data_IF_372219546521
#
_entry.id   IF_372219546521
#
_cell.length_a   1.000
_cell.length_b   1.000
_cell.length_c   1.000
_cell.angle_alpha   90.00
_cell.angle_beta   90.00
_cell.angle_gamma   90.00
#
_symmetry.space_group_name_H-M   'P 1'
#
loop_
_entity.id
_entity.type
_entity.pdbx_description
1 polymer ?
#
# COMPACT_ATOMS: atom_id res chain seq x y z
N UNK A 1 1.33 -13.09 -6.98
CA UNK A 1 1.83 -14.68 -6.35
C UNK A 1 2.68 -13.93 -4.95
N UNK A 2 3.63 -12.47 -4.86
CA UNK A 2 4.18 -11.92 -3.95
C UNK A 2 3.15 -11.56 -2.71
N UNK A 3 2.24 -11.18 -3.12
CA UNK A 3 1.28 -10.85 -1.99
C UNK A 3 0.37 -12.08 -1.31
N UNK A 4 0.16 -12.51 -2.27
CA UNK A 4 -0.64 -14.29 -1.90
C UNK A 4 0.85 -14.59 -0.91
N UNK A 5 1.53 -15.00 -1.46
CA UNK A 5 2.59 -15.74 -0.40
C UNK A 5 2.95 -15.04 0.84
N UNK A 6 3.20 -13.62 1.15
CA UNK A 6 3.29 -12.92 1.89
C UNK A 6 2.31 -13.06 3.02
N UNK A 7 0.52 -12.82 2.63
CA UNK A 7 -0.16 -13.04 3.53
C UNK A 7 -0.67 -14.82 4.23
N UNK A 8 -0.14 -15.53 3.09
CA UNK A 8 -0.50 -16.99 2.89
C UNK A 8 0.58 -17.31 5.09
N UNK A 9 1.62 -17.23 4.23
CA UNK A 9 2.81 -17.23 5.77
C UNK A 9 2.95 -16.53 6.69
N UNK A 10 2.46 -15.19 6.35
CA UNK A 10 2.09 -14.62 8.06
C UNK A 10 0.81 -14.99 8.50
N UNK A 11 -0.44 -15.76 8.10
CA UNK A 11 -1.51 -15.98 8.60
C UNK A 11 -1.57 -17.36 9.51
N UNK A 12 -0.64 -17.90 8.45
CA UNK A 12 0.34 -19.17 9.37
C UNK A 12 0.84 -19.19 10.43
N UNK A 13 2.23 -18.32 10.51
CA UNK A 13 2.60 -17.70 11.25
C UNK A 13 2.49 -17.39 12.82
N UNK A 14 0.93 -17.02 12.10
CA UNK A 14 0.51 -15.87 13.26
C UNK A 14 -0.91 -17.59 13.81
N UNK A 15 -1.02 -17.98 13.18
CA UNK A 15 -1.74 -19.44 13.78
C UNK A 15 -0.73 -20.32 14.80
N UNK A 16 0.28 -20.80 14.30
CA UNK A 16 1.42 -20.84 14.99
C UNK A 16 1.97 -20.17 16.06
N UNK A 17 1.79 -19.28 16.29
CA UNK A 17 1.90 -18.64 17.39
C UNK A 17 0.63 -18.42 18.38
N UNK A 18 -0.40 -18.65 17.73
CA UNK A 18 -1.71 -18.76 18.42
C UNK A 18 -1.55 -20.30 19.53
N UNK A 19 -1.57 -21.02 18.45
CA UNK A 19 -1.08 -22.61 19.40
C UNK A 19 0.04 -22.38 20.38
N UNK A 20 1.57 -21.81 20.18
CA UNK A 20 2.68 -21.89 21.20
C UNK A 20 1.40 -21.02 22.38
N UNK A 21 1.00 -19.77 22.26
CA UNK A 21 1.38 -18.49 23.31
C UNK A 21 -0.75 -17.74 23.47
N UNK A 22 -1.12 -19.00 23.29
CA UNK A 22 -2.64 -18.60 22.88
C UNK A 22 -3.06 -17.77 21.93
N UNK A 23 -4.18 -17.39 21.56
CA UNK A 23 -4.69 -16.64 20.60
C UNK A 23 -5.17 -15.28 21.14
N UNK A 24 -5.21 -14.17 20.61
CA UNK A 24 -5.61 -13.03 20.99
C UNK A 24 -6.70 -12.71 21.59
N UNK A 25 -6.33 -12.07 22.78
CA UNK A 25 -8.04 -12.18 24.10
C UNK A 25 -9.08 -11.80 23.68
N UNK A 26 -9.48 -11.04 22.16
CA UNK A 26 -10.29 -10.56 21.61
C UNK A 26 -10.65 -11.15 20.18
N UNK A 27 -9.80 -12.25 20.55
CA UNK A 27 -10.29 -13.23 19.09
C UNK A 27 -11.76 -12.71 18.72
N UNK A 28 -12.43 -13.88 19.46
CA UNK A 28 -13.86 -13.83 19.85
C UNK A 28 -14.94 -12.84 18.95
N UNK A 29 -14.44 -11.71 19.21
CA UNK A 29 -14.92 -10.29 18.76
C UNK A 29 -14.59 -10.14 16.89
N UNK A 30 -13.53 -11.81 15.96
CA UNK A 30 -12.98 -11.27 15.09
C UNK A 30 -14.11 -12.48 13.73
N UNK A 31 -13.48 -12.43 12.56
CA UNK A 31 -14.09 -13.48 12.10
C UNK A 31 -13.24 -14.72 12.02
N UNK A 32 -12.30 -14.66 12.24
CA UNK A 32 -10.85 -15.69 12.42
C UNK A 32 -10.99 -16.75 13.45
N UNK A 33 -12.02 -17.06 14.06
CA UNK A 33 -12.63 -18.49 14.88
C UNK A 33 -13.79 -19.27 13.77
N UNK A 34 -14.00 -18.28 12.76
CA UNK A 34 -15.17 -18.78 11.77
C UNK A 34 -14.41 -19.41 10.75
N UNK A 35 -13.10 -18.96 10.56
CA UNK A 35 -12.03 -19.81 9.26
C UNK A 35 -12.08 -18.23 8.46
N UNK A 36 -12.68 -17.06 8.78
CA UNK A 36 -12.74 -15.67 7.48
C UNK A 36 -11.28 -15.80 7.44
N UNK A 37 -11.14 -15.51 5.80
CA UNK A 37 -9.59 -15.19 5.21
C UNK A 37 -9.86 -14.12 4.90
N UNK A 38 -8.56 -13.00 4.27
CA UNK A 38 -8.71 -12.02 3.19
C UNK A 38 -9.60 -12.23 2.24
N UNK A 39 -9.28 -13.53 1.18
CA UNK A 39 -9.39 -14.13 0.15
C UNK A 39 -11.13 -14.53 -0.02
N UNK A 40 -11.77 -14.52 1.39
CA UNK A 40 -13.11 -14.90 1.54
C UNK A 40 -14.11 -13.16 0.78
N UNK A 41 -13.58 -12.38 1.35
CA UNK A 41 -14.59 -10.59 1.35
C UNK A 41 -13.83 -9.58 0.20
N UNK A 42 -13.21 -10.26 -0.38
CA UNK A 42 -12.13 -9.16 -1.66
C UNK A 42 -13.54 -8.90 -2.79
N UNK A 43 -13.06 -7.85 -3.91
CA UNK A 43 -14.05 -7.31 -4.63
C UNK A 43 -13.40 -8.71 -6.12
N UNK A 44 -14.77 -9.23 -6.09
CA UNK A 44 -14.26 -10.59 -7.50
C UNK A 44 -14.13 -9.61 -8.87
N UNK A 45 -14.58 -8.90 -9.09
CA UNK A 45 -13.66 -8.15 -9.95
C UNK A 45 -12.21 -7.88 -10.29
N UNK A 46 -11.71 -8.10 -9.03
CA UNK A 46 -10.38 -8.13 -9.04
C UNK A 46 -9.61 -9.59 -9.57
N UNK A 47 -10.43 -10.59 -9.88
CA UNK A 47 -10.06 -12.06 -10.68
C UNK A 47 -10.29 -11.47 -12.11
N UNK A 48 -10.65 -10.72 -12.61
CA UNK A 48 -10.32 -10.06 -14.07
C UNK A 48 -9.21 -9.74 -14.46
N UNK A 49 -8.36 -9.25 -13.57
CA UNK A 49 -7.20 -8.46 -13.56
C UNK A 49 -5.88 -10.05 -13.49
N UNK A 50 -6.26 -10.76 -12.80
CA UNK A 50 -5.45 -11.98 -12.74
C UNK A 50 -6.07 -13.15 -13.21
N UNK A 51 -5.38 -14.02 -13.82
CA UNK A 51 -5.95 -15.03 -14.12
C UNK A 51 -5.59 -16.21 -13.71
N UNK A 52 -4.27 -15.97 -12.76
CA UNK A 52 -3.67 -17.02 -12.11
C UNK A 52 -4.29 -17.32 -10.73
N UNK A 53 -4.52 -18.88 -10.72
CA UNK A 53 -4.94 -19.39 -9.45
C UNK A 53 -4.67 -19.60 -8.45
N UNK A 54 -4.92 -19.48 -7.19
CA UNK A 54 -4.08 -19.50 -5.93
C UNK A 54 -3.22 -20.56 -5.42
N UNK A 55 -2.32 -20.31 -5.04
CA UNK A 55 -1.19 -21.41 -5.15
C UNK A 55 -0.90 -22.23 -3.85
N UNK A 56 -1.47 -21.49 -3.06
CA UNK A 56 -1.40 -22.45 -1.35
C UNK A 56 -2.41 -22.99 -0.86
N UNK A 57 -2.93 -23.97 -0.21
CA UNK A 57 -4.03 -24.61 -0.05
C UNK A 57 -4.39 -23.71 1.60
N UNK A 58 -5.35 -22.84 1.03
CA UNK A 58 -5.70 -21.66 2.02
C UNK A 58 -7.15 -22.65 2.95
N UNK A 59 -7.49 -24.04 1.79
CA UNK A 59 -8.30 -24.55 2.97
C UNK A 59 -7.74 -25.20 4.09
N UNK A 60 -6.92 -25.62 3.93
CA UNK A 60 -5.86 -26.68 4.76
C UNK A 60 -5.73 -25.17 6.09
N UNK A 61 -5.57 -24.10 5.67
CA UNK A 61 -4.80 -22.92 6.93
C UNK A 61 -6.67 -22.64 7.23
N UNK A 62 -7.53 -22.34 6.54
CA UNK A 62 -9.29 -22.32 7.22
C UNK A 62 -9.37 -23.71 8.58
N UNK A 63 -9.19 -24.28 8.07
CA UNK A 63 -9.52 -25.35 8.50
C UNK A 63 -8.50 -25.51 9.95
N UNK A 64 -7.38 -25.46 10.34
CA UNK A 64 -6.49 -25.23 10.91
C UNK A 64 -6.91 -23.80 12.15
N UNK A 65 -6.88 -22.87 11.17
CA UNK A 65 -7.29 -21.54 12.22
C UNK A 65 -9.05 -22.30 12.84
N UNK A 66 -9.86 -22.77 12.11
CA UNK A 66 -10.96 -23.07 12.83
C UNK A 66 -10.64 -23.99 13.92
N UNK A 67 -9.88 -25.51 13.84
CA UNK A 67 -9.51 -26.56 15.05
C UNK A 67 -8.57 -25.23 16.03
N UNK A 68 -7.89 -24.27 15.97
CA UNK A 68 -7.37 -23.49 17.36
C UNK A 68 -7.91 -22.43 17.63
N UNK A 69 -9.64 -22.58 17.31
CA UNK A 69 -10.57 -21.29 17.31
C UNK A 69 -10.38 -19.97 17.47
N UNK A 70 -8.98 -19.29 16.04
CA UNK A 70 -8.48 -18.46 15.89
C UNK A 70 -7.15 -18.48 15.51
N UNK A 71 -5.88 -17.17 15.86
CA UNK A 71 -4.96 -16.77 15.93
C UNK A 71 -4.42 -16.02 16.69
N UNK A 72 -3.06 -15.59 16.54
CA UNK A 72 -2.80 -14.50 17.79
C UNK A 72 -2.88 -13.14 17.65
N UNK A 73 -3.16 -13.01 16.61
CA UNK A 73 -3.80 -11.43 16.04
C UNK A 73 -5.16 -11.09 16.00
N UNK A 74 -5.74 -9.89 16.50
CA UNK A 74 -6.75 -9.73 16.12
C UNK A 74 -7.41 -8.83 14.48
N UNK A 75 -5.48 -8.39 14.31
CA UNK A 75 -5.87 -7.89 13.10
C UNK A 75 -3.93 -7.86 12.60
N UNK A 76 -4.07 -8.11 11.54
CA UNK A 76 -2.54 -8.79 10.97
C UNK A 76 -2.64 -8.28 9.66
N UNK A 77 -2.26 -7.94 8.83
CA UNK A 77 -2.09 -7.34 7.88
C UNK A 77 -2.62 -6.06 7.06
N UNK A 78 -1.45 -4.52 7.69
CA UNK A 78 -2.21 -3.46 7.08
C UNK A 78 -0.94 -3.08 6.01
N UNK A 79 -1.25 -2.57 5.14
CA UNK A 79 -0.30 -1.83 3.86
C UNK A 79 -0.42 0.01 4.19
N UNK A 80 0.76 0.33 4.88
CA UNK A 80 0.65 1.36 5.31
C UNK A 80 1.99 2.72 5.11
N UNK A 81 2.56 3.70 5.30
CA UNK A 81 3.26 4.18 4.74
C UNK A 81 4.43 3.93 6.03
N UNK A 82 5.58 2.97 6.05
CA UNK A 82 6.62 2.90 7.29
C UNK A 82 8.05 3.81 7.25
N UNK A 83 7.45 5.26 6.48
CA UNK A 83 8.56 6.20 7.22
C UNK A 83 9.31 5.61 7.49
N UNK A 84 10.02 5.83 8.84
CA UNK A 84 11.21 6.54 9.29
C UNK A 84 11.83 4.57 9.08
N UNK A 85 11.04 3.55 9.24
CA UNK A 85 11.71 2.18 9.36
C UNK A 85 12.13 2.45 7.41
N UNK A 86 11.90 2.74 6.40
CA UNK A 86 12.00 2.71 5.38
C UNK A 86 12.77 3.47 4.50
N UNK A 87 13.33 4.95 5.81
CA UNK A 87 14.14 5.87 5.54
C UNK A 87 15.49 4.81 6.24
N UNK A 88 15.68 4.56 7.27
CA UNK A 88 16.61 3.20 7.39
C UNK A 88 17.02 2.09 6.68
N UNK A 89 16.45 2.01 6.35
CA UNK A 89 16.54 0.74 4.95
C UNK A 89 16.88 0.84 4.03
N UNK A 90 16.51 2.44 3.55
CA UNK A 90 16.73 2.70 1.98
C UNK A 90 16.56 2.39 0.88
N UNK A 91 14.94 2.14 1.48
CA UNK A 91 13.56 1.22 0.89
C UNK A 91 12.57 2.22 0.42
N UNK A 92 11.74 1.74 -0.54
CA UNK A 92 10.02 2.80 -0.45
C UNK A 92 9.60 2.32 0.53
N UNK A 93 8.61 3.97 0.71
CA UNK A 93 7.73 4.46 1.96
C UNK A 93 7.01 2.94 2.37
N UNK A 94 6.20 2.68 0.61
CA UNK A 94 5.48 1.49 0.94
C UNK A 94 4.91 0.91 -0.32
N UNK A 95 3.77 0.73 -0.32
CA UNK A 95 3.24 -0.55 -2.28
C UNK A 95 2.86 0.39 -3.03
N UNK A 96 3.53 1.92 -3.22
CA UNK A 96 3.83 2.56 -3.98
C UNK A 96 4.58 2.51 -5.20
N UNK A 97 4.53 2.97 -6.18
CA UNK A 97 5.29 3.85 -7.53
C UNK A 97 6.36 4.99 -6.88
N UNK A 98 7.40 4.45 -7.20
CA UNK A 98 8.30 6.03 -6.39
C UNK A 98 8.09 7.56 -7.24
N UNK A 99 8.11 8.33 -6.13
CA UNK A 99 7.92 10.07 -6.52
C UNK A 99 9.32 10.64 -7.99
N UNK A 100 10.00 9.99 -7.06
CA UNK A 100 11.27 10.15 -8.07
C UNK A 100 12.68 9.48 -7.78
N UNK A 101 13.33 9.17 -8.58
CA UNK A 101 14.76 8.21 -8.19
C UNK A 101 15.61 9.22 -7.08
N UNK A 102 15.52 10.01 -6.91
CA UNK A 102 15.98 10.60 -5.55
C UNK A 102 14.99 11.98 -4.91
N UNK A 103 14.95 12.16 -3.74
CA UNK A 103 14.08 12.83 -3.04
C UNK A 103 14.91 13.48 -1.85
N UNK A 104 15.00 14.88 -1.55
CA UNK A 104 15.13 15.83 -0.45
C UNK A 104 14.30 14.92 0.59
N UNK A 105 14.25 14.72 1.82
CA UNK A 105 13.06 14.55 2.40
C UNK A 105 13.74 15.63 3.72
N UNK A 106 13.09 16.73 4.08
CA UNK A 106 13.34 17.41 5.21
C UNK A 106 11.95 16.97 6.31
N UNK A 107 12.36 16.79 7.69
CA UNK A 107 11.87 17.23 8.73
C UNK A 107 12.03 18.19 9.86
N UNK A 108 11.31 18.70 10.62
CA UNK A 108 11.54 19.93 11.27
C UNK A 108 13.23 19.41 11.98
N UNK A 109 14.10 18.47 11.96
CA UNK A 109 15.35 18.60 12.47
C UNK A 109 16.19 18.17 11.53
N UNK A 110 15.76 17.66 10.48
CA UNK A 110 17.37 16.93 9.27
C UNK A 110 16.09 17.29 8.52
N UNK A 111 17.24 17.10 6.92
CA UNK A 111 17.34 17.07 5.88
C UNK A 111 18.23 15.89 5.28
N UNK A 112 17.36 14.63 4.34
CA UNK A 112 18.04 13.34 4.40
C UNK A 112 17.61 13.22 2.74
N UNK A 113 18.86 13.31 1.90
CA UNK A 113 18.89 12.56 0.50
C UNK A 113 18.44 11.24 0.74
N UNK A 114 17.59 11.07 -0.06
CA UNK A 114 16.70 9.60 -0.35
C UNK A 114 17.30 8.99 -1.91
N UNK A 115 17.82 8.07 -1.71
CA UNK A 115 17.97 7.49 -3.25
C UNK A 115 17.46 6.01 -3.25
N UNK A 116 17.08 5.71 -4.43
CA UNK A 116 16.54 4.69 -4.64
C UNK A 116 17.38 3.84 -4.78
N UNK A 117 17.42 2.39 -3.93
CA UNK A 117 18.32 1.35 -4.16
C UNK A 117 18.58 1.00 -5.43
N UNK A 118 19.99 1.23 -5.58
CA UNK A 118 20.75 0.53 -7.01
C UNK A 118 20.36 1.26 -8.39
N UNK A 119 19.52 2.37 -7.79
CA UNK A 119 19.23 3.36 -9.05
C UNK A 119 19.71 3.93 -10.44
N UNK A 120 21.14 3.72 -10.06
CA UNK A 120 22.59 3.79 -11.16
C UNK A 120 22.18 2.64 -12.08
N UNK A 121 21.93 1.55 -11.38
CA UNK A 121 21.67 0.31 -12.36
C UNK A 121 20.29 -0.41 -12.85
N UNK A 122 18.75 0.18 -12.06
CA UNK A 122 17.93 -0.22 -12.31
C UNK A 122 16.71 1.22 -12.60
N UNK A 123 17.96 2.47 -12.92
CA UNK A 123 16.68 3.30 -13.22
C UNK A 123 15.21 3.10 -14.16
N UNK A 124 15.84 2.49 -15.50
CA UNK A 124 14.64 2.12 -16.11
C UNK A 124 13.83 1.06 -15.38
N UNK A 125 13.92 0.41 -14.60
CA UNK A 125 13.01 -0.54 -13.67
C UNK A 125 11.92 -0.03 -12.76
N UNK A 126 12.67 1.07 -12.61
CA UNK A 126 11.40 1.72 -11.36
C UNK A 126 10.01 2.43 -12.31
N UNK A 127 9.18 2.51 -11.58
CA UNK A 127 8.21 3.07 -12.17
C UNK A 127 8.16 4.32 -11.52
N UNK A 128 7.57 5.55 -11.90
CA UNK A 128 7.48 7.00 -11.29
C UNK A 128 6.04 7.08 -11.46
N UNK A 129 5.55 7.29 -9.71
CA UNK A 129 4.01 7.46 -10.07
C UNK A 129 3.31 8.60 -10.93
N UNK A 130 4.12 9.26 -11.37
CA UNK A 130 3.86 10.64 -11.71
C UNK A 130 3.68 10.35 -13.37
N UNK A 131 4.80 9.21 -14.07
CA UNK A 131 4.50 9.36 -15.15
C UNK A 131 3.77 7.75 -15.55
N UNK A 132 3.20 7.21 -14.15
CA UNK A 132 2.15 5.98 -14.26
C UNK A 132 0.69 6.73 -14.77
N UNK A 133 0.24 5.29 -15.61
CA UNK A 133 -1.44 5.61 -15.15
C UNK A 133 -2.13 5.16 -14.12
N UNK A 134 -2.66 6.58 -13.46
CA UNK A 134 -3.01 6.21 -12.41
C UNK A 134 -4.38 5.01 -11.79
N UNK A 135 -5.11 4.69 -13.27
CA UNK A 135 -6.36 3.38 -13.16
C UNK A 135 -5.14 2.28 -13.01
N UNK A 136 -3.98 1.64 -13.51
CA UNK A 136 -3.15 0.87 -13.38
C UNK A 136 -2.39 0.45 -12.33
N UNK A 137 -2.16 1.97 -11.24
CA UNK A 137 -2.05 1.71 -9.52
C UNK A 137 -2.80 1.33 -8.82
N UNK A 138 -3.96 1.88 -9.43
CA UNK A 138 -5.24 1.44 -8.32
C UNK A 138 -5.81 -0.23 -8.49
N UNK A 139 -5.05 -0.63 -9.63
CA UNK A 139 -5.57 -1.87 -10.16
C UNK A 139 -4.36 -3.17 -9.09
N UNK A 140 -2.66 -2.33 -9.23
CA UNK A 140 -2.28 -3.11 -8.39
C UNK A 140 -2.57 -2.95 -6.96
N UNK A 141 -2.87 -1.92 -6.36
CA UNK A 141 -3.68 -2.05 -4.91
C UNK A 141 -4.64 -2.86 -4.80
N UNK A 142 -5.52 -3.53 -5.58
CA UNK A 142 -6.69 -4.13 -5.61
C UNK A 142 -6.30 -5.21 -5.60
N UNK A 143 -5.43 -5.57 -6.31
CA UNK A 143 -4.39 -7.21 -6.46
C UNK A 143 -4.05 -7.73 -5.15
N UNK A 144 -3.70 -6.73 -4.33
CA UNK A 144 -3.14 -6.59 -3.30
C UNK A 144 -3.83 -6.81 -1.91
N UNK A 145 -4.83 -5.78 -2.13
CA UNK A 145 -6.06 -5.84 -1.31
C UNK A 145 -6.45 -7.10 -1.05
N UNK A 146 -6.95 -8.21 -1.92
CA UNK A 146 -7.15 -9.27 -2.15
C UNK A 146 -6.75 -9.98 -0.90
N UNK A 147 -5.68 -10.02 -0.28
CA UNK A 147 -4.90 -10.45 0.43
C UNK A 147 -4.55 -9.88 1.95
N UNK A 148 -5.12 -8.67 2.14
CA UNK A 148 -5.22 -7.88 3.24
C UNK A 148 -6.05 -7.84 3.96
N UNK A 149 -6.27 -8.31 5.35
CA UNK A 149 -7.20 -8.32 5.48
C UNK A 149 -7.98 -6.90 6.64
N UNK A 150 -6.52 -5.68 6.38
CA UNK A 150 -7.35 -3.94 6.64
C UNK A 150 -7.15 -3.72 5.09
N UNK A 151 -6.73 -2.10 5.30
CA UNK A 151 -7.15 -1.34 4.05
C UNK A 151 -5.36 -0.94 3.83
N UNK A 152 -5.49 -0.55 2.79
CA UNK A 152 -3.87 -0.39 1.95
C UNK A 152 -4.12 1.42 2.12
N UNK A 153 -3.10 2.19 2.58
CA UNK A 153 -2.82 4.13 1.89
C UNK A 153 -2.66 3.50 0.92
N UNK A 154 -3.47 3.67 0.05
CA UNK A 154 -3.70 4.05 -1.11
C UNK A 154 -3.36 5.24 -1.81
N UNK A 155 -2.16 5.80 -2.36
CA UNK A 155 -1.81 7.19 -3.12
C UNK A 155 -1.99 7.03 -4.65
N UNK A 156 -2.43 8.55 -4.66
CA UNK A 156 -2.55 8.53 -6.44
C UNK A 156 -1.71 10.22 -6.44
N UNK A 157 -1.73 9.76 -7.57
CA UNK A 157 -0.40 10.86 -8.27
C UNK A 157 -0.76 11.26 -9.46
N UNK A 158 -0.48 13.06 -9.73
CA UNK A 158 -0.90 13.85 -10.98
C UNK A 158 0.46 14.85 -10.69
N UNK A 159 0.07 14.62 -12.21
CA UNK A 159 1.44 15.59 -12.77
C UNK A 159 0.62 17.24 -13.05
N UNK A 160 0.90 18.03 -12.48
CA UNK A 160 0.59 19.59 -13.37
C UNK A 160 1.54 20.37 -13.73
N UNK A 161 2.70 20.33 -13.61
CA UNK A 161 3.92 20.54 -14.21
C UNK A 161 3.28 21.65 -15.10
N UNK A 162 2.87 21.25 -16.09
CA UNK A 162 2.34 21.90 -17.35
C UNK A 162 1.42 22.81 -16.81
N UNK A 163 0.78 23.17 -15.70
CA UNK A 163 -0.43 23.62 -15.46
C UNK A 163 -1.81 23.11 -16.20
N UNK A 164 -1.39 21.65 -16.18
CA UNK A 164 -2.87 21.36 -17.32
C UNK A 164 -3.65 21.04 -15.62
N UNK A 165 -4.99 21.49 -16.09
CA UNK A 165 -6.35 21.49 -15.58
C UNK A 165 -6.82 19.87 -15.33
N UNK A 166 -6.35 19.18 -14.19
CA UNK A 166 -7.28 18.23 -13.78
C UNK A 166 -9.11 18.10 -14.33
N UNK A 167 -9.38 17.44 -14.75
CA UNK A 167 -10.67 17.07 -15.23
C UNK A 167 -11.24 16.05 -14.21
N UNK A 168 -12.46 16.74 -14.03
CA UNK A 168 -13.54 16.04 -12.92
C UNK A 168 -13.60 14.48 -13.68
N UNK A 169 -14.04 14.09 -14.48
CA UNK A 169 -13.87 13.12 -15.02
C UNK A 169 -12.23 11.87 -14.86
N UNK A 170 -11.23 12.62 -14.82
CA UNK A 170 -10.08 11.51 -14.41
C UNK A 170 -9.96 11.50 -13.15
N UNK A 171 -10.94 12.24 -11.91
CA UNK A 171 -10.97 12.13 -11.00
C UNK A 171 -12.32 11.16 -10.21
N UNK A 172 -13.12 11.23 -11.42
CA UNK A 172 -14.15 10.69 -10.93
C UNK A 172 -13.69 8.84 -11.21
N UNK A 173 -12.99 8.88 -12.46
CA UNK A 173 -12.55 7.75 -12.91
C UNK A 173 -12.15 7.24 -11.76
N UNK A 174 -10.66 8.02 -11.48
CA UNK A 174 -10.08 6.89 -10.40
C UNK A 174 -11.12 6.39 -9.24
N UNK A 175 -12.03 7.28 -8.70
CA UNK A 175 -12.80 6.47 -7.78
C UNK A 175 -13.63 5.68 -8.00
N UNK A 176 -14.23 5.42 -9.11
CA UNK A 176 -15.18 4.49 -9.84
C UNK A 176 -14.09 3.43 -10.08
N UNK A 177 -12.85 3.45 -10.08
CA UNK A 177 -12.10 2.33 -10.26
C UNK A 177 -11.90 1.59 -9.20
N UNK A 178 -11.59 2.80 -7.92
CA UNK A 178 -11.12 1.84 -6.67
C UNK A 178 -12.56 1.07 -5.87
N UNK A 179 -13.82 1.82 -6.51
CA UNK A 179 -14.82 0.78 -6.06
C UNK A 179 -15.28 -0.58 -6.59
N UNK A 180 -14.53 0.30 -8.64
CA UNK A 180 -15.09 -1.12 -9.05
C UNK A 180 -14.04 -2.49 -8.23
N UNK A 181 -12.74 -2.56 -8.27
CA UNK A 181 -11.67 -3.45 -8.01
C UNK A 181 -11.97 -3.32 -6.34
N UNK A 182 -12.89 -2.53 -5.26
CA UNK A 182 -12.58 -3.04 -3.94
C UNK A 182 -11.37 -2.26 -3.38
N UNK A 183 -10.88 -1.38 -3.74
CA UNK A 183 -9.83 -0.43 -2.65
C UNK A 183 -10.39 -0.08 -1.75
N UNK A 184 -10.18 -0.68 -0.26
CA UNK A 184 -10.88 0.35 0.68
C UNK A 184 -10.64 1.83 1.09
N UNK A 185 -9.34 1.73 0.66
CA UNK A 185 -8.87 3.26 1.31
C UNK A 185 -8.31 4.13 0.13
N UNK A 186 -8.44 5.30 0.14
CA UNK A 186 -7.67 6.39 -0.24
C UNK A 186 -7.11 7.18 0.19
N UNK A 187 -5.59 6.81 0.02
CA UNK A 187 -4.38 8.39 1.15
C UNK A 187 -4.29 9.51 0.49
N UNK A 188 -3.02 9.56 0.30
CA UNK A 188 -3.08 11.16 -0.16
C UNK A 188 -2.83 11.01 -1.57
N UNK A 189 -3.27 12.61 -2.19
CA UNK A 189 -3.31 12.57 -3.37
C UNK A 189 -1.61 13.56 -4.20
N UNK A 190 -0.66 13.30 -4.08
CA UNK A 190 0.33 13.55 -4.66
C UNK A 190 0.01 14.31 -5.92
N UNK A 191 0.31 15.52 -5.86
CA UNK A 191 0.47 16.39 -7.39
C UNK A 191 1.88 16.97 -7.01
N UNK A 192 2.53 16.71 -8.56
CA UNK A 192 3.45 17.40 -9.14
C UNK A 192 3.37 18.89 -9.28
N UNK A 193 4.22 19.88 -9.24
CA UNK A 193 3.40 21.55 -9.45
C UNK A 193 5.01 22.05 -10.30
N UNK A 194 5.24 22.61 -10.82
CA UNK A 194 6.30 23.93 -11.24
C UNK A 194 5.95 24.93 -10.11
N UNK A 195 5.80 24.86 -8.89
CA UNK A 195 5.92 26.28 -8.21
C UNK A 195 7.01 26.78 -8.49
N UNK A 196 7.25 28.27 -8.95
CA UNK A 196 8.11 29.11 -8.96
C UNK A 196 8.13 29.82 -7.12
N UNK A 197 9.17 29.52 -6.69
CA UNK A 197 9.36 30.37 -5.72
C UNK A 197 8.99 31.86 -5.91
N UNK A 198 8.68 32.67 -5.21
CA UNK A 198 8.69 34.37 -4.72
C UNK A 198 10.00 35.21 -5.40
N UNK A 199 10.76 34.41 -5.71
CA UNK A 199 12.00 34.81 -6.43
C UNK A 199 11.99 34.37 -7.93
N UNK A 200 11.00 33.79 -9.07
CA UNK A 200 10.85 33.55 -10.12
C UNK A 200 11.90 32.36 -10.61
N UNK A 201 12.50 31.86 -9.66
CA UNK A 201 13.49 30.13 -10.13
C UNK A 201 12.52 29.22 -9.50
N UNK A 202 12.96 28.29 -10.61
CA UNK A 202 12.20 27.16 -10.88
C UNK A 202 12.84 26.26 -9.11
N UNK A 203 11.81 26.07 -8.39
CA UNK A 203 11.75 25.51 -7.21
C UNK A 203 12.56 23.74 -7.98
N UNK A 204 13.55 23.40 -7.49
CA UNK A 204 13.88 21.61 -7.81
C UNK A 204 12.25 21.15 -7.07
N UNK A 205 11.94 20.31 -7.78
CA UNK A 205 10.60 19.72 -6.54
C UNK A 205 10.92 18.91 -5.54
N UNK A 206 10.37 20.02 -4.42
CA UNK A 206 11.04 19.67 -3.48
C UNK A 206 9.44 18.87 -2.76
N UNK A 207 9.12 17.74 -2.68
CA UNK A 207 8.49 17.14 -1.99
C UNK A 207 8.17 17.49 -0.84
N UNK A 208 7.32 18.47 -0.66
CA UNK A 208 7.15 18.93 1.01
C UNK A 208 6.24 17.53 1.68
N UNK A 209 6.83 16.26 2.50
CA UNK A 209 5.96 15.88 2.87
C UNK A 209 5.28 16.15 4.32
N UNK A 210 4.39 17.27 4.38
CA UNK A 210 3.52 17.50 5.41
C UNK A 210 3.05 16.47 6.01
N UNK A 211 3.61 15.96 6.79
CA UNK A 211 2.84 15.16 7.56
C UNK A 211 2.38 15.98 8.76
N UNK A 212 1.01 16.61 8.46
CA UNK A 212 0.13 17.41 9.47
C UNK A 212 0.18 16.39 11.04
N UNK A 213 -0.18 17.30 11.91
CA UNK A 213 -0.34 17.07 13.20
C UNK A 213 -0.80 15.68 13.47
N UNK A 214 -1.46 15.38 13.36
CA UNK A 214 -2.07 13.67 13.35
C UNK A 214 -0.84 12.70 12.99
N UNK A 215 0.59 12.69 12.97
CA UNK A 215 1.19 11.53 13.54
C UNK A 215 2.28 11.68 14.83
N UNK A 216 1.43 12.19 15.89
CA UNK A 216 2.28 12.92 17.55
C UNK A 216 0.84 11.67 18.32
N UNK A 217 1.51 10.47 18.32
CA UNK A 217 1.26 9.87 19.51
C UNK A 217 1.92 9.56 20.21
#
# INVERSE_FOLDING_TARGET
RISERHAFFLIKAALELGQEKGNAPWIHKTKWPNGWLPIDSYKKTVDELVTVGLAYDWEWLRAAIIANGGIRFSCLIALMPTESSSKAAGMPNGPYPLRALSLKKSDENSVLDWVATDSDLLANDYEIGYDAEPVEIIKSYAIMQKFTDHSISADTYKDRSENVMLSDKAILTEYLTMVKYGVKSKYYSNTLTNAKDSSGKKKEAVVEENCGDSCKL
#
